data_IF_181244208428
#
_entry.id   IF_181244208428
#
_cell.length_a   1.000
_cell.length_b   1.000
_cell.length_c   1.000
_cell.angle_alpha   90.00
_cell.angle_beta   90.00
_cell.angle_gamma   90.00
#
_symmetry.space_group_name_H-M   'P 1'
#
loop_
_entity.id
_entity.type
_entity.pdbx_description
1 polymer ?
#
# COMPACT_ATOMS: atom_id res chain seq x y z
N UNK A 1 -29.54 -53.58 53.60
CA UNK A 1 -30.12 -52.39 53.17
C UNK A 1 -30.31 -51.30 52.78
N UNK A 2 -29.56 -49.98 52.08
CA UNK A 2 -29.67 -49.10 51.62
C UNK A 2 -29.05 -48.19 50.61
N UNK A 3 -29.36 -48.21 49.03
CA UNK A 3 -28.19 -47.86 48.09
C UNK A 3 -28.92 -46.22 48.70
N UNK A 4 -27.61 -45.15 48.30
CA UNK A 4 -28.18 -43.81 48.90
C UNK A 4 -27.51 -42.96 47.28
N UNK A 5 -28.37 -42.46 46.97
CA UNK A 5 -28.47 -42.31 45.11
C UNK A 5 -27.47 -40.69 45.36
N UNK A 6 -26.49 -40.58 44.58
CA UNK A 6 -25.79 -39.56 44.10
C UNK A 6 -26.04 -39.80 42.97
N UNK A 7 -26.87 -38.48 42.01
CA UNK A 7 -27.44 -38.30 40.86
C UNK A 7 -28.04 -37.12 40.48
N UNK A 8 -27.45 -36.05 41.47
CA UNK A 8 -28.32 -34.43 41.41
C UNK A 8 -27.27 -33.61 40.45
N UNK A 9 -26.09 -33.52 40.96
CA UNK A 9 -24.63 -32.27 40.95
C UNK A 9 -24.38 -32.03 39.56
N UNK A 10 -24.22 -33.28 38.74
CA UNK A 10 -22.95 -33.17 37.41
C UNK A 10 -24.59 -32.36 36.29
N UNK A 11 -25.53 -32.40 36.21
CA UNK A 11 -26.39 -31.64 35.31
C UNK A 11 -26.42 -29.92 35.63
N UNK A 12 -26.14 -29.53 36.90
CA UNK A 12 -26.38 -28.45 37.23
C UNK A 12 -25.25 -27.74 36.90
N UNK A 13 -23.90 -28.38 37.17
CA UNK A 13 -22.48 -27.52 36.68
C UNK A 13 -23.04 -27.42 35.34
N UNK A 14 -23.09 -28.46 34.43
CA UNK A 14 -23.60 -28.65 32.87
C UNK A 14 -24.20 -26.94 32.38
N UNK A 15 -25.42 -27.07 33.10
CA UNK A 15 -26.38 -25.58 32.87
C UNK A 15 -24.95 -24.48 32.96
N UNK A 16 -24.70 -24.13 34.08
CA UNK A 16 -24.00 -23.02 34.36
C UNK A 16 -23.08 -22.81 32.96
N UNK A 17 -21.95 -23.61 32.97
CA UNK A 17 -20.78 -23.75 31.92
C UNK A 17 -21.40 -23.50 30.55
N UNK A 18 -23.10 -23.58 30.27
CA UNK A 18 -23.60 -23.19 29.02
C UNK A 18 -23.97 -22.13 28.81
N UNK A 19 -24.00 -21.26 29.78
CA UNK A 19 -24.71 -20.00 29.82
C UNK A 19 -23.64 -19.40 29.76
N UNK A 20 -22.46 -19.53 30.45
CA UNK A 20 -21.34 -18.37 30.15
C UNK A 20 -20.58 -18.20 28.69
N UNK A 21 -20.81 -19.64 28.43
CA UNK A 21 -20.10 -19.61 27.06
C UNK A 21 -21.14 -18.20 26.04
N UNK A 22 -22.32 -19.02 26.19
CA UNK A 22 -23.17 -18.18 25.15
C UNK A 22 -23.43 -16.82 25.33
N UNK A 23 -23.11 -16.31 26.81
CA UNK A 23 -22.72 -14.53 26.68
C UNK A 23 -21.45 -14.49 26.21
N UNK A 24 -20.48 -15.04 26.38
CA UNK A 24 -19.58 -14.90 25.10
C UNK A 24 -19.15 -14.92 23.97
N UNK A 25 -19.93 -15.71 23.32
CA UNK A 25 -19.96 -15.64 21.87
C UNK A 25 -20.91 -14.63 21.03
N UNK A 26 -22.24 -13.80 22.27
CA UNK A 26 -23.12 -12.88 21.92
C UNK A 26 -22.37 -11.41 22.14
N UNK A 27 -21.40 -11.21 23.07
CA UNK A 27 -20.34 -10.32 22.82
C UNK A 27 -19.52 -9.87 21.69
N UNK A 28 -19.16 -11.40 21.35
CA UNK A 28 -17.47 -11.24 20.25
C UNK A 28 -18.56 -11.03 18.89
N UNK A 29 -19.79 -11.20 18.62
CA UNK A 29 -20.66 -11.56 17.68
C UNK A 29 -21.49 -9.51 17.57
N UNK A 30 -21.32 -8.92 18.94
CA UNK A 30 -21.80 -7.78 19.23
C UNK A 30 -20.58 -6.84 18.25
N UNK A 31 -19.41 -6.58 18.81
CA UNK A 31 -18.51 -6.09 18.41
C UNK A 31 -18.02 -6.03 16.76
N UNK A 32 -17.70 -6.98 16.40
CA UNK A 32 -17.49 -7.27 14.85
C UNK A 32 -18.87 -6.51 13.69
N UNK A 33 -20.20 -6.31 14.36
CA UNK A 33 -21.52 -5.96 13.36
C UNK A 33 -20.79 -4.12 13.82
N UNK A 34 -19.99 -3.33 14.96
CA UNK A 34 -20.30 -2.24 15.07
C UNK A 34 -19.14 -1.81 13.72
N UNK A 35 -18.13 -2.50 13.90
CA UNK A 35 -16.54 -2.33 12.52
C UNK A 35 -17.65 -1.75 10.94
N UNK A 36 -18.57 -2.03 11.10
CA UNK A 36 -19.18 -2.33 9.53
C UNK A 36 -20.09 -0.89 9.55
N UNK A 37 -20.49 -0.10 10.40
CA UNK A 37 -21.39 0.64 10.09
C UNK A 37 -20.76 2.03 9.73
N UNK A 38 -19.43 2.37 10.24
CA UNK A 38 -18.58 3.52 10.11
C UNK A 38 -17.96 4.07 8.72
N UNK A 39 -18.47 3.04 7.83
CA UNK A 39 -17.74 3.27 6.40
C UNK A 39 -18.54 3.65 5.50
N UNK A 40 -20.20 4.21 5.65
CA UNK A 40 -20.92 4.44 4.73
C UNK A 40 -20.95 6.31 4.93
N UNK A 41 -20.79 6.68 5.41
CA UNK A 41 -21.10 7.93 6.04
C UNK A 41 -20.07 9.16 5.49
N UNK A 42 -18.67 8.86 5.11
CA UNK A 42 -17.76 9.47 4.44
C UNK A 42 -17.43 9.51 3.27
N UNK A 43 -18.08 9.73 2.80
CA UNK A 43 -17.99 9.64 0.46
C UNK A 43 -18.96 10.70 0.09
N UNK A 44 -19.21 11.97 0.28
CA UNK A 44 -19.54 12.83 -0.75
C UNK A 44 -18.58 14.29 -0.54
N UNK A 45 -17.64 14.41 -0.34
CA UNK A 45 -16.42 15.52 -0.72
C UNK A 45 -16.11 15.15 -1.89
N UNK A 46 -16.39 15.79 -3.58
CA UNK A 46 -15.73 15.48 -3.84
C UNK A 46 -13.90 15.71 -3.84
N UNK A 47 -13.22 14.51 -4.00
CA UNK A 47 -11.70 14.57 -3.59
C UNK A 47 -11.28 15.51 -4.76
N UNK A 48 -10.58 16.97 -4.16
CA UNK A 48 -10.32 18.23 -5.39
C UNK A 48 -8.86 17.04 -4.91
N UNK A 49 -8.65 16.75 -6.28
CA UNK A 49 -7.53 15.77 -6.81
C UNK A 49 -6.55 16.98 -7.21
N UNK A 50 -5.51 17.43 -6.16
CA UNK A 50 -4.36 18.42 -6.92
C UNK A 50 -4.11 17.99 -8.45
N UNK A 51 -4.47 19.19 -9.14
CA UNK A 51 -3.62 19.38 -10.36
C UNK A 51 -2.60 18.47 -10.74
N UNK A 52 -1.78 17.60 -11.30
CA UNK A 52 -0.63 17.52 -11.79
C UNK A 52 0.38 18.50 -11.84
N UNK A 53 1.21 18.45 -11.71
CA UNK A 53 2.57 19.57 -11.44
C UNK A 53 3.66 19.00 -12.20
N UNK A 54 4.19 19.78 -12.94
CA UNK A 54 5.50 19.23 -13.93
C UNK A 54 6.79 19.25 -13.26
N UNK A 55 7.62 18.20 -12.93
CA UNK A 55 8.36 17.81 -12.17
C UNK A 55 9.24 17.07 -13.34
N UNK A 56 10.80 17.59 -13.09
CA UNK A 56 11.91 17.65 -13.41
C UNK A 56 12.66 17.55 -12.36
N UNK A 57 13.65 16.04 -12.37
CA UNK A 57 14.76 15.82 -11.13
C UNK A 57 15.57 14.71 -11.66
N UNK A 58 16.51 15.47 -10.64
CA UNK A 58 17.67 13.85 -10.97
C UNK A 58 17.99 13.68 -9.64
N UNK A 59 18.03 11.81 -9.89
CA UNK A 59 17.89 11.20 -9.01
C UNK A 59 18.41 9.63 -9.05
N UNK A 60 18.70 8.27 -8.55
CA UNK A 60 19.01 7.42 -9.12
C UNK A 60 17.25 6.55 -8.92
N UNK A 61 17.44 5.04 -9.93
CA UNK A 61 16.31 4.45 -9.85
C UNK A 61 16.32 3.20 -9.20
N UNK A 62 15.31 2.28 -8.77
CA UNK A 62 15.59 1.82 -7.34
C UNK A 62 14.09 0.23 -8.16
N UNK A 63 14.17 -0.91 -8.35
CA UNK A 63 13.09 -1.77 -8.36
C UNK A 63 12.88 -2.27 -7.05
N UNK A 64 13.30 -1.79 -5.99
CA UNK A 64 13.05 -2.07 -4.22
C UNK A 64 11.45 -1.22 -3.54
N UNK A 65 10.46 -1.46 -3.33
CA UNK A 65 9.43 -0.80 -2.97
C UNK A 65 9.97 -0.17 -1.41
N UNK A 66 9.18 0.65 -0.18
CA UNK A 66 9.39 1.13 0.82
C UNK A 66 9.60 0.13 2.40
N UNK A 67 9.36 -1.14 1.29
CA UNK A 67 9.67 -2.01 2.67
C UNK A 67 11.08 -3.23 2.10
N UNK A 68 12.16 -2.57 0.98
CA UNK A 68 12.90 -3.31 0.78
C UNK A 68 12.36 -4.50 0.69
N UNK A 69 11.45 -4.56 -0.28
CA UNK A 69 10.80 -5.90 -1.14
C UNK A 69 11.01 -5.52 -2.61
N UNK A 70 11.79 -6.55 -3.39
CA UNK A 70 11.78 -6.71 -5.21
C UNK A 70 10.73 -6.51 -5.55
N UNK A 71 10.19 -5.34 -6.25
CA UNK A 71 9.20 -5.34 -6.99
C UNK A 71 9.41 -5.63 -8.50
N UNK A 72 9.61 -6.56 -9.05
CA UNK A 72 10.17 -6.40 -10.71
C UNK A 72 9.25 -5.88 -11.20
N UNK A 73 9.45 -4.70 -11.95
CA UNK A 73 8.60 -3.78 -12.75
C UNK A 73 7.60 -2.78 -12.55
N UNK A 74 8.19 -2.63 -11.23
CA UNK A 74 7.56 -1.25 -10.52
C UNK A 74 9.25 -0.56 -10.02
N UNK A 75 9.14 0.27 -10.93
CA UNK A 75 10.25 1.42 -10.51
C UNK A 75 10.09 2.47 -9.77
N UNK A 76 10.59 2.91 -8.86
CA UNK A 76 10.65 4.36 -7.97
C UNK A 76 12.05 4.77 -8.29
N UNK A 77 11.79 6.11 -8.00
CA UNK A 77 12.44 7.16 -8.62
C UNK A 77 12.71 7.89 -7.08
N UNK A 78 14.41 7.76 -6.60
CA UNK A 78 14.51 8.38 -5.42
C UNK A 78 15.32 9.94 -5.84
N UNK A 79 14.99 10.56 -4.98
CA UNK A 79 15.65 12.35 -5.23
C UNK A 79 15.69 13.08 -4.01
N UNK A 80 16.84 14.10 -3.97
CA UNK A 80 16.74 14.77 -2.83
C UNK A 80 16.77 16.24 -3.01
N UNK A 81 16.01 16.89 -2.19
CA UNK A 81 15.46 18.14 -1.97
C UNK A 81 16.49 19.00 -1.04
N UNK A 82 17.23 20.02 -1.17
CA UNK A 82 17.76 20.56 0.27
C UNK A 82 17.09 20.73 1.59
N UNK A 83 17.88 20.02 2.59
CA UNK A 83 17.15 20.22 3.93
C UNK A 83 15.81 18.93 4.05
N UNK A 84 15.83 18.03 2.91
CA UNK A 84 14.57 17.17 3.07
C UNK A 84 15.61 15.78 2.60
N UNK A 85 15.03 14.87 2.99
CA UNK A 85 15.35 13.35 3.14
C UNK A 85 15.41 12.75 2.15
N UNK A 86 15.50 11.88 1.94
CA UNK A 86 15.62 11.50 0.11
C UNK A 86 14.28 11.01 0.19
N UNK A 87 13.63 11.40 -1.10
CA UNK A 87 11.94 11.43 -1.44
C UNK A 87 12.03 10.21 -2.52
N UNK A 88 10.76 9.35 -2.14
CA UNK A 88 10.78 8.35 -3.48
C UNK A 88 9.33 8.01 -3.65
N UNK A 89 9.22 8.29 -5.21
CA UNK A 89 7.76 7.97 -5.67
C UNK A 89 8.00 7.31 -6.83
N UNK A 90 6.51 6.29 -6.79
CA UNK A 90 6.49 5.69 -7.72
C UNK A 90 5.96 6.14 -9.45
N UNK A 91 7.16 5.25 -10.14
CA UNK A 91 6.89 5.77 -11.58
C UNK A 91 6.15 4.92 -12.24
N UNK A 92 5.07 5.46 -13.01
CA UNK A 92 4.30 5.30 -13.61
C UNK A 92 4.87 5.66 -15.78
N UNK A 93 4.86 4.28 -16.45
CA UNK A 93 5.00 4.61 -17.41
C UNK A 93 4.44 4.66 -18.31
N UNK A 94 3.49 5.46 -19.00
CA UNK A 94 2.58 5.14 -20.55
C UNK A 94 3.29 4.99 -21.94
N UNK A 95 2.48 4.71 -22.62
CA UNK A 95 2.53 4.50 -24.20
C UNK A 95 3.60 5.71 -25.17
N UNK A 96 3.25 6.76 -24.25
CA UNK A 96 4.21 7.84 -25.10
C UNK A 96 5.48 8.03 -24.30
N UNK A 97 5.76 7.21 -22.96
CA UNK A 97 6.96 7.86 -21.60
C UNK A 97 8.50 7.47 -23.19
N UNK A 98 9.24 8.16 -23.25
CA UNK A 98 10.69 7.87 -23.49
C UNK A 98 11.59 8.09 -22.92
N UNK A 99 12.80 7.19 -23.36
CA UNK A 99 14.03 6.93 -22.68
C UNK A 99 15.50 7.43 -23.46
N UNK A 100 16.13 8.21 -23.18
CA UNK A 100 17.54 8.56 -23.48
C UNK A 100 18.66 8.13 -22.85
N UNK A 101 19.04 6.60 -23.35
CA UNK A 101 19.66 6.37 -22.23
C UNK A 101 20.98 5.79 -22.67
N UNK A 102 21.42 6.30 -23.78
CA UNK A 102 22.77 7.42 -24.40
C UNK A 102 22.42 6.59 -25.71
N UNK A 103 21.48 5.47 -25.97
CA UNK A 103 21.24 4.62 -27.18
C UNK A 103 20.21 6.17 -28.76
N UNK A 104 20.42 7.05 -28.21
CA UNK A 104 19.04 8.30 -28.29
C UNK A 104 17.85 7.68 -28.23
N UNK A 105 17.01 9.05 -28.21
CA UNK A 105 15.48 8.90 -27.79
C UNK A 105 15.11 7.51 -28.61
N UNK A 106 13.87 6.95 -27.65
CA UNK A 106 13.29 5.89 -27.92
C UNK A 106 11.98 5.97 -26.92
N UNK A 107 11.44 4.82 -27.39
CA UNK A 107 9.90 4.22 -26.23
C UNK A 107 10.90 3.64 -25.20
N UNK A 108 10.18 4.21 -23.80
CA UNK A 108 10.71 3.41 -22.83
C UNK A 108 10.35 2.02 -22.50
N UNK A 109 11.45 1.57 -22.55
CA UNK A 109 10.78 -0.23 -21.86
C UNK A 109 11.24 -0.52 -20.90
N UNK A 110 10.63 -0.84 -19.87
CA UNK A 110 10.90 -1.09 -18.18
C UNK A 110 12.13 -2.43 -18.01
N UNK A 111 12.49 -2.88 -19.13
CA UNK A 111 13.13 -3.84 -18.83
C UNK A 111 14.53 -2.81 -19.28
N UNK A 112 14.74 -2.17 -19.86
CA UNK A 112 15.72 -1.28 -20.03
C UNK A 112 16.65 -0.28 -19.07
N UNK A 113 15.87 0.06 -17.81
CA UNK A 113 16.54 0.54 -16.98
C UNK A 113 17.17 -0.31 -15.83
N UNK A 114 17.92 0.04 -15.48
CA UNK A 114 19.04 -0.35 -14.49
C UNK A 114 19.09 -0.14 -13.26
N UNK A 115 18.90 -0.56 -12.24
CA UNK A 115 18.77 -0.49 -10.57
C UNK A 115 19.87 0.61 -10.20
N UNK A 116 19.99 1.21 -9.54
CA UNK A 116 20.76 2.25 -9.13
C UNK A 116 21.17 2.94 -10.03
N UNK A 117 21.08 3.17 -11.53
CA UNK A 117 21.60 3.95 -11.89
C UNK A 117 20.73 5.47 -12.10
N UNK A 118 21.77 6.65 -12.31
CA UNK A 118 21.73 7.87 -12.02
C UNK A 118 20.96 8.50 -13.15
N UNK A 119 19.50 9.23 -12.91
CA UNK A 119 19.09 9.41 -14.41
C UNK A 119 17.99 10.80 -13.66
N UNK A 120 18.39 11.67 -15.09
CA UNK A 120 17.20 12.53 -14.84
C UNK A 120 15.80 12.59 -15.32
N UNK A 121 14.84 12.27 -14.91
CA UNK A 121 13.36 12.00 -15.10
C UNK A 121 12.29 13.53 -15.38
N UNK A 122 11.74 13.81 -16.62
CA UNK A 122 10.79 14.94 -16.59
C UNK A 122 9.21 13.73 -16.60
N UNK A 123 8.46 14.68 -16.03
CA UNK A 123 6.80 14.25 -16.41
C UNK A 123 6.29 15.54 -15.65
N UNK A 124 4.32 14.12 -14.82
CA UNK A 124 3.73 14.86 -14.22
C UNK A 124 3.94 14.16 -13.02
N UNK A 125 3.89 15.13 -11.87
CA UNK A 125 3.70 14.19 -10.59
C UNK A 125 2.26 14.53 -10.03
N UNK A 126 1.91 13.44 -10.01
CA UNK A 126 0.01 13.15 -9.08
C UNK A 126 0.07 12.48 -7.79
N UNK A 127 -0.20 13.08 -6.66
CA UNK A 127 -0.07 12.49 -5.23
C UNK A 127 1.13 11.88 -4.73
N UNK A 128 1.25 10.54 -5.13
CA UNK A 128 2.47 9.56 -4.71
C UNK A 128 3.03 9.18 -5.96
N UNK A 129 2.48 9.43 -7.00
CA UNK A 129 3.24 8.65 -8.38
C UNK A 129 3.91 10.03 -9.59
N UNK A 130 4.68 9.35 -10.09
CA UNK A 130 5.64 9.96 -11.29
C UNK A 130 4.98 10.05 -12.70
N UNK A 131 3.92 10.14 -13.63
CA UNK A 131 3.96 10.19 -14.76
C UNK A 131 5.18 10.34 -15.69
N UNK A 132 5.46 9.30 -16.09
CA UNK A 132 7.18 10.08 -16.73
C UNK A 132 6.79 10.26 -18.18
N UNK A 133 7.38 11.13 -18.47
CA UNK A 133 7.44 11.16 -20.00
C UNK A 133 8.94 11.46 -20.60
N UNK A 134 9.88 11.75 -20.24
CA UNK A 134 11.16 11.37 -20.61
C UNK A 134 12.47 10.75 -19.27
N UNK A 135 13.19 10.51 -19.38
CA UNK A 135 14.27 9.59 -18.66
C UNK A 135 15.69 9.85 -19.64
N UNK A 136 16.42 10.45 -18.81
CA UNK A 136 17.56 11.04 -19.99
C UNK A 136 18.69 10.29 -18.76
N UNK A 137 19.86 9.81 -19.22
CA UNK A 137 21.36 9.31 -18.37
C UNK A 137 21.36 10.25 -17.59
N UNK A 138 21.68 10.63 -16.52
CA UNK A 138 22.31 11.82 -15.88
C UNK A 138 24.05 11.55 -15.78
N UNK A 139 25.04 12.75 -15.83
CA UNK A 139 26.24 12.28 -16.00
C UNK A 139 26.88 11.94 -14.45
#
# INVERSE_FOLDING_TARGET
MKRKRKKTILPMLLVLLFSSCLVLILFYLKENIIASKQSIAYSRVPKIMPMPVNFTETGYITDFDSKWEKKTGNWVFLYENPGIPVIRVNLEFTNESKCDLGEGLKLCKKTQLIEGERIRIEGLMRVDKLIVSLITKAR
#
